data_IF_801185413623
#
_entry.id   IF_801185413623
#
_cell.length_a   1.000
_cell.length_b   1.000
_cell.length_c   1.000
_cell.angle_alpha   90.00
_cell.angle_beta   90.00
_cell.angle_gamma   90.00
#
_symmetry.space_group_name_H-M   'P 1'
#
loop_
_entity.id
_entity.type
_entity.pdbx_description
1 polymer ?
#
# COMPACT_ATOMS: atom_id res chain seq x y z
N UNK A 1 23.93 -27.06 -58.21
CA UNK A 1 22.70 -26.72 -57.00
C UNK A 1 22.59 -26.26 -55.74
N UNK A 2 22.85 -25.02 -56.09
CA UNK A 2 23.17 -24.82 -54.01
C UNK A 2 22.31 -23.96 -53.37
N UNK A 3 22.07 -24.94 -52.18
CA UNK A 3 20.52 -25.34 -51.87
C UNK A 3 20.73 -23.80 -50.84
N UNK A 4 20.56 -22.52 -50.97
CA UNK A 4 20.49 -21.67 -49.87
C UNK A 4 19.26 -22.10 -48.62
N UNK A 5 19.81 -21.91 -47.30
CA UNK A 5 19.24 -22.33 -46.17
C UNK A 5 18.97 -20.82 -45.72
N UNK A 6 17.56 -20.05 -45.98
CA UNK A 6 17.34 -18.89 -45.14
C UNK A 6 16.88 -19.11 -43.95
N UNK A 7 17.89 -18.80 -42.69
CA UNK A 7 17.74 -18.82 -41.31
C UNK A 7 16.31 -18.35 -41.12
N UNK A 8 15.04 -18.06 -40.97
CA UNK A 8 14.11 -16.79 -40.63
C UNK A 8 14.41 -16.52 -38.96
N UNK A 9 15.10 -15.81 -38.76
CA UNK A 9 15.49 -15.22 -37.08
C UNK A 9 14.28 -14.70 -36.99
N UNK A 10 13.19 -15.43 -36.27
CA UNK A 10 12.19 -15.08 -35.43
C UNK A 10 13.04 -14.34 -34.35
N UNK A 11 13.18 -12.64 -34.54
CA UNK A 11 13.13 -11.71 -33.44
C UNK A 11 11.62 -11.77 -32.50
N UNK A 12 11.68 -12.59 -31.41
CA UNK A 12 10.62 -12.75 -30.68
C UNK A 12 11.04 -11.06 -30.21
N UNK A 13 10.63 -10.03 -30.46
CA UNK A 13 10.23 -9.24 -29.17
C UNK A 13 9.92 -9.44 -28.26
N UNK A 14 10.08 -9.97 -26.95
CA UNK A 14 9.67 -9.88 -25.60
C UNK A 14 9.22 -8.46 -25.26
N UNK A 15 8.18 -7.85 -25.56
CA UNK A 15 7.88 -6.49 -24.72
C UNK A 15 8.06 -7.02 -23.04
N UNK A 16 8.83 -6.38 -22.79
CA UNK A 16 8.71 -6.91 -21.18
C UNK A 16 8.11 -5.79 -20.49
N UNK A 17 6.72 -6.26 -20.72
CA UNK A 17 5.77 -5.32 -19.81
C UNK A 17 5.43 -5.77 -18.14
N UNK A 18 5.62 -5.36 -17.24
CA UNK A 18 5.71 -5.23 -15.71
C UNK A 18 4.88 -6.40 -15.11
N UNK A 19 5.52 -7.93 -15.64
CA UNK A 19 4.38 -9.02 -14.96
C UNK A 19 4.28 -8.81 -13.80
N UNK A 20 2.84 -9.61 -13.39
CA UNK A 20 2.75 -9.13 -12.03
C UNK A 20 2.71 -10.79 -11.86
N UNK A 21 3.36 -10.45 -10.32
CA UNK A 21 3.66 -12.10 -9.77
C UNK A 21 2.24 -12.59 -8.82
N UNK A 22 2.07 -13.75 -9.34
CA UNK A 22 0.99 -14.35 -8.29
C UNK A 22 1.40 -14.76 -6.75
N UNK A 23 0.87 -14.55 -5.84
CA UNK A 23 1.22 -14.98 -4.74
C UNK A 23 0.52 -16.08 -3.86
N UNK A 24 -0.65 -15.89 -3.97
CA UNK A 24 -1.65 -16.74 -3.49
C UNK A 24 -3.11 -16.66 -4.49
N UNK A 25 -3.63 -17.16 -3.70
CA UNK A 25 -5.52 -17.20 -4.39
C UNK A 25 -6.45 -16.35 -3.14
N UNK A 26 -7.28 -15.55 -3.80
CA UNK A 26 -7.63 -14.34 -2.96
C UNK A 26 -9.02 -15.31 -2.59
N UNK A 27 -9.51 -15.60 -0.86
CA UNK A 27 -10.62 -16.45 -0.66
C UNK A 27 -11.70 -14.97 -0.26
N UNK A 28 -10.96 -13.41 0.55
CA UNK A 28 -11.66 -12.58 0.97
C UNK A 28 -11.49 -11.49 0.37
N UNK A 29 -12.04 -10.57 0.07
CA UNK A 29 -11.55 -9.27 -0.33
C UNK A 29 -12.32 -8.09 0.99
N UNK A 30 -11.52 -7.50 1.16
CA UNK A 30 -12.42 -6.21 2.18
C UNK A 30 -11.88 -4.85 1.20
N UNK A 31 -13.03 -4.00 1.17
CA UNK A 31 -12.58 -2.63 0.39
C UNK A 31 -12.98 -1.66 1.48
N UNK A 32 -12.11 -0.64 2.05
CA UNK A 32 -11.80 0.07 2.63
C UNK A 32 -11.84 1.68 2.55
N UNK A 33 -12.59 2.48 3.12
CA UNK A 33 -12.44 4.05 3.11
C UNK A 33 -11.56 4.32 3.87
N UNK A 34 -10.35 5.17 3.17
CA UNK A 34 -9.48 5.59 4.06
C UNK A 34 -9.40 7.00 3.81
N UNK A 35 -8.65 7.53 4.94
CA UNK A 35 -7.89 8.97 5.10
C UNK A 35 -6.76 8.89 5.38
N UNK A 36 -5.87 10.06 5.04
CA UNK A 36 -4.43 10.11 5.07
C UNK A 36 -3.70 11.58 4.84
N UNK A 37 -2.99 11.31 6.11
CA UNK A 37 -2.72 12.36 6.07
C UNK A 37 -1.18 12.91 5.67
N UNK A 38 -0.34 13.86 4.92
CA UNK A 38 0.43 14.34 4.25
C UNK A 38 1.54 14.58 5.04
N UNK A 39 0.96 15.90 5.52
CA UNK A 39 1.19 16.94 6.45
C UNK A 39 0.31 17.38 7.91
N UNK A 40 0.67 17.64 8.83
CA UNK A 40 -0.03 17.64 10.07
C UNK A 40 -0.82 18.99 9.58
N UNK A 41 -0.64 19.84 9.35
CA UNK A 41 -1.19 21.17 8.70
C UNK A 41 -2.38 21.09 7.54
N UNK A 42 -2.56 19.92 6.95
CA UNK A 42 -3.60 19.41 6.06
C UNK A 42 -4.65 18.44 6.23
N UNK A 43 -5.49 19.31 5.67
CA UNK A 43 -6.97 18.09 6.01
C UNK A 43 -6.44 16.62 5.40
N UNK A 44 -6.98 15.02 5.58
CA UNK A 44 -6.48 14.41 5.28
C UNK A 44 -7.28 13.97 3.97
N UNK A 45 -6.46 13.63 3.32
CA UNK A 45 -7.30 13.18 1.90
C UNK A 45 -8.15 11.79 2.07
N UNK A 46 -9.20 12.04 1.29
CA UNK A 46 -9.78 10.35 1.09
C UNK A 46 -9.65 9.81 -0.14
N UNK A 47 -8.87 8.11 0.51
CA UNK A 47 -8.74 7.15 -0.73
C UNK A 47 -9.23 6.03 -0.38
N UNK A 48 -9.41 4.46 -1.83
CA UNK A 48 -9.76 3.48 -0.94
C UNK A 48 -8.50 2.18 -0.90
N UNK A 49 -8.75 1.67 -0.01
CA UNK A 49 -7.41 0.61 0.09
C UNK A 49 -8.23 -0.96 0.01
N UNK A 50 -7.72 -1.91 -0.64
CA UNK A 50 -8.35 -3.03 -0.42
C UNK A 50 -7.26 -3.74 -0.22
N UNK A 51 -7.86 -4.76 0.82
CA UNK A 51 -7.39 -6.03 1.84
C UNK A 51 -7.97 -7.05 1.00
N UNK A 52 -6.66 -8.23 0.44
CA UNK A 52 -7.25 -9.45 0.35
C UNK A 52 -6.25 -10.60 0.72
N UNK A 53 -7.59 -11.22 1.48
CA UNK A 53 -7.13 -12.48 2.11
C UNK A 53 -7.31 -13.32 1.17
N UNK A 54 -5.74 -14.43 1.89
CA UNK A 54 -5.75 -15.76 0.35
C UNK A 54 -5.88 -16.87 1.22
N UNK A 55 -5.27 -18.02 0.94
CA UNK A 55 -4.52 -18.80 1.78
C UNK A 55 -3.62 -19.21 3.12
N UNK A 56 -2.78 -18.51 2.85
CA UNK A 56 -1.61 -18.36 3.81
C UNK A 56 -0.80 -16.80 3.91
N UNK A 57 -1.40 -16.09 2.80
CA UNK A 57 -1.34 -14.46 2.86
C UNK A 57 -2.46 -13.42 2.91
N UNK A 58 -1.72 -12.40 3.07
CA UNK A 58 -2.61 -11.32 3.15
C UNK A 58 -2.15 -10.55 2.23
N UNK A 59 -2.72 -9.32 1.69
CA UNK A 59 -2.21 -8.21 0.80
C UNK A 59 -3.35 -7.05 1.01
N UNK A 60 -2.30 -5.82 1.29
CA UNK A 60 -3.43 -4.53 1.16
C UNK A 60 -2.19 -3.36 0.23
N UNK A 61 -3.26 -3.08 -0.71
CA UNK A 61 -3.09 -2.15 -1.95
C UNK A 61 -4.44 -0.88 -2.17
N UNK A 62 -3.98 0.27 -2.64
CA UNK A 62 -4.45 1.17 -3.32
C UNK A 62 -5.53 0.72 -4.26
N UNK A 63 -6.93 0.97 -4.00
CA UNK A 63 -7.63 0.57 -5.01
C UNK A 63 -7.43 0.85 -6.48
N UNK A 64 -7.13 2.63 -6.52
CA UNK A 64 -6.97 3.55 -7.73
C UNK A 64 -5.36 3.38 -7.97
N UNK A 65 -4.48 3.52 -7.02
CA UNK A 65 -3.70 2.72 -7.51
C UNK A 65 -3.10 1.65 -8.70
N UNK A 66 -3.53 0.48 -7.88
CA UNK A 66 -3.81 -0.64 -8.86
C UNK A 66 -4.77 -0.32 -10.01
N UNK A 67 -6.29 0.13 -9.94
CA UNK A 67 -6.62 0.06 -10.92
C UNK A 67 -5.97 0.75 -12.46
N UNK A 68 -5.27 2.08 -11.85
CA UNK A 68 -4.42 3.27 -12.57
C UNK A 68 -3.35 2.41 -13.41
N UNK A 69 -2.76 1.69 -12.90
CA UNK A 69 -1.78 0.53 -13.11
C UNK A 69 -2.11 -0.19 -13.96
N UNK A 70 -3.44 -1.19 -13.87
CA UNK A 70 -4.00 -1.98 -15.03
C UNK A 70 -4.66 -1.02 -16.23
N UNK A 71 -5.12 -0.57 -16.14
CA UNK A 71 -5.70 0.94 -17.03
C UNK A 71 -4.85 0.81 -18.00
N UNK A 72 -2.95 2.07 -17.64
CA UNK A 72 -1.79 2.00 -18.33
C UNK A 72 -1.48 0.88 -18.97
N UNK A 73 -1.32 -0.29 -18.16
CA UNK A 73 -0.95 -1.58 -18.60
C UNK A 73 -1.28 -2.06 -20.46
N UNK A 74 -2.93 -2.14 -19.73
CA UNK A 74 -4.17 -2.31 -20.59
C UNK A 74 -3.83 -1.54 -22.13
N UNK A 75 -3.89 0.16 -22.20
CA UNK A 75 -3.72 0.70 -22.78
C UNK A 75 -2.47 0.95 -23.83
N UNK A 76 -1.30 0.44 -23.27
CA UNK A 76 0.34 0.57 -23.64
C UNK A 76 0.24 -0.60 -24.38
N UNK A 77 -0.41 -1.87 -24.21
CA UNK A 77 -0.73 -3.25 -24.61
C UNK A 77 -1.50 -2.79 -25.76
N UNK A 78 -2.21 -2.59 -25.85
CA UNK A 78 -2.82 -2.24 -27.15
C UNK A 78 -2.32 -1.01 -27.93
N UNK A 79 -1.40 -0.58 -28.05
CA UNK A 79 -0.97 0.34 -28.96
C UNK A 79 -1.08 1.80 -29.01
N UNK A 80 -1.82 1.85 -27.43
CA UNK A 80 -2.06 3.62 -27.02
C UNK A 80 -1.03 4.37 -26.68
N UNK A 81 -1.20 5.24 -26.08
CA UNK A 81 -0.19 6.19 -25.14
C UNK A 81 -0.75 6.94 -24.11
N UNK A 82 0.13 7.58 -23.29
CA UNK A 82 0.24 8.11 -22.28
C UNK A 82 -1.29 9.41 -22.21
N UNK A 83 -1.42 9.87 -23.80
CA UNK A 83 -2.76 10.75 -23.60
C UNK A 83 -3.95 9.78 -23.81
N UNK A 84 -4.00 9.05 -24.11
CA UNK A 84 -5.30 7.76 -24.08
C UNK A 84 -5.58 7.67 -22.30
N UNK A 85 -4.86 7.45 -21.78
CA UNK A 85 -4.56 6.98 -20.27
C UNK A 85 -4.73 8.25 -19.42
N UNK A 86 -4.84 9.75 -19.72
CA UNK A 86 -4.85 10.75 -19.02
C UNK A 86 -6.03 11.64 -19.68
N UNK A 87 -6.78 10.66 -20.49
CA UNK A 87 -8.27 10.80 -21.33
C UNK A 87 -9.72 10.10 -20.57
N UNK A 88 -8.86 9.44 -19.36
CA UNK A 88 -9.75 8.48 -18.70
C UNK A 88 -10.33 8.94 -17.42
N UNK A 89 -9.93 10.03 -16.88
CA UNK A 89 -9.71 10.86 -15.90
C UNK A 89 -10.36 10.27 -14.21
N UNK A 90 -9.50 9.13 -14.50
CA UNK A 90 -9.42 8.62 -12.86
C UNK A 90 -8.92 9.28 -11.75
N UNK A 91 -9.54 8.81 -10.63
CA UNK A 91 -8.85 9.35 -9.48
C UNK A 91 -7.58 8.97 -9.07
N UNK A 92 -6.88 10.78 -9.00
CA UNK A 92 -5.29 10.08 -8.13
C UNK A 92 -5.19 9.57 -6.96
N UNK A 93 -4.79 8.39 -7.22
CA UNK A 93 -4.55 7.56 -5.71
C UNK A 93 -3.42 8.34 -5.24
N UNK A 94 -3.61 8.33 -3.55
CA UNK A 94 -2.96 8.94 -2.74
C UNK A 94 -2.09 7.84 -1.66
N UNK A 95 -2.77 6.02 -2.01
CA UNK A 95 -2.09 5.24 -1.67
C UNK A 95 -1.81 4.49 -2.43
N UNK A 96 -0.73 3.96 -2.73
CA UNK A 96 -0.17 3.32 -3.76
C UNK A 96 1.45 2.00 -3.29
N UNK A 97 0.64 2.01 -2.18
CA UNK A 97 1.87 1.10 -1.96
C UNK A 97 1.56 -1.05 -1.81
N UNK A 98 1.82 -1.51 -2.07
CA UNK A 98 1.45 -3.21 -1.53
C UNK A 98 1.87 -3.75 -0.04
N UNK A 99 1.19 -4.07 0.67
CA UNK A 99 1.72 -4.27 2.09
C UNK A 99 0.64 -5.89 2.00
N UNK A 100 2.34 -6.85 1.91
CA UNK A 100 2.49 -8.05 1.70
C UNK A 100 2.91 -9.36 3.00
N UNK A 101 1.63 -9.07 3.45
CA UNK A 101 1.61 -10.40 5.12
C UNK A 101 2.56 -11.71 4.33
N UNK A 102 3.10 -12.67 5.20
CA UNK A 102 3.58 -13.86 5.16
C UNK A 102 4.53 -13.68 3.98
N UNK A 103 4.83 -13.06 3.15
CA UNK A 103 5.56 -12.94 2.16
C UNK A 103 7.09 -12.18 2.23
N UNK A 104 8.48 -12.31 1.48
CA UNK A 104 8.52 -13.53 0.86
C UNK A 104 8.64 -14.79 1.60
N UNK A 105 8.59 -14.77 2.82
CA UNK A 105 8.26 -16.03 3.40
C UNK A 105 7.25 -15.63 5.01
N UNK A 106 6.57 -16.94 5.74
CA UNK A 106 5.97 -16.37 6.83
C UNK A 106 6.86 -16.00 7.44
N UNK A 107 6.38 -15.28 8.37
CA UNK A 107 6.74 -14.43 9.86
C UNK A 107 6.96 -13.37 9.33
N UNK A 108 7.30 -13.02 7.56
CA UNK A 108 7.82 -11.28 7.40
C UNK A 108 6.16 -10.59 6.28
N UNK A 109 6.47 -9.63 6.29
CA UNK A 109 5.82 -8.51 5.54
C UNK A 109 6.79 -8.25 4.71
N UNK A 110 6.28 -7.88 3.35
CA UNK A 110 6.75 -7.08 2.28
C UNK A 110 5.89 -5.60 2.13
N UNK A 111 6.81 -4.42 1.44
CA UNK A 111 6.04 -3.14 1.29
C UNK A 111 6.65 -3.22 0.28
N UNK A 112 6.15 -2.72 -1.05
CA UNK A 112 6.45 -1.93 -2.26
C UNK A 112 6.36 -0.61 -2.21
N UNK A 113 7.01 0.64 -2.45
CA UNK A 113 6.71 2.14 -2.29
C UNK A 113 6.92 2.61 -3.74
N UNK A 114 6.97 3.52 -3.91
CA UNK A 114 7.49 4.34 -5.42
C UNK A 114 7.55 6.17 -4.90
N UNK A 115 9.00 5.80 -4.21
CA UNK A 115 9.83 7.71 -4.44
C UNK A 115 10.82 7.74 -5.35
N UNK A 116 9.77 8.77 -6.45
CA UNK A 116 10.85 8.28 -8.26
C UNK A 116 11.43 7.09 -8.89
N UNK A 117 11.90 5.97 -7.43
CA UNK A 117 11.83 4.70 -8.55
C UNK A 117 10.82 3.66 -7.63
N UNK A 118 11.03 2.45 -7.98
CA UNK A 118 10.12 1.54 -7.35
C UNK A 118 11.20 0.73 -6.22
N UNK A 119 10.80 0.90 -5.00
CA UNK A 119 11.22 0.32 -3.65
C UNK A 119 10.70 -0.99 -3.40
N UNK A 120 11.25 -1.99 -2.61
CA UNK A 120 11.08 -3.03 -1.71
C UNK A 120 11.87 -3.09 -0.46
N UNK A 121 11.02 -3.56 0.46
CA UNK A 121 11.77 -3.81 1.41
C UNK A 121 10.93 -4.83 2.39
N UNK A 122 11.13 -5.92 2.93
CA UNK A 122 11.02 -7.01 4.39
C UNK A 122 10.98 -6.79 5.48
N UNK A 123 10.38 -6.65 6.24
CA UNK A 123 10.32 -7.05 8.10
C UNK A 123 9.80 -8.07 8.60
N UNK A 124 10.35 -8.11 9.88
CA UNK A 124 8.99 -9.20 10.66
C UNK A 124 8.18 -8.31 11.01
N UNK A 125 6.95 -9.51 10.58
CA UNK A 125 5.76 -9.32 11.51
C UNK A 125 5.89 -9.43 13.01
N UNK A 126 5.29 -7.91 12.72
CA UNK A 126 5.57 -7.76 14.93
C UNK A 126 4.17 -7.31 15.31
N UNK A 127 4.61 -8.43 16.39
CA UNK A 127 2.82 -8.46 17.15
C UNK A 127 2.77 -7.23 17.71
N UNK A 128 1.47 -6.64 18.40
CA UNK A 128 0.78 -6.08 18.81
C UNK A 128 -0.34 -6.28 19.87
N UNK A 129 0.63 -5.28 20.58
CA UNK A 129 -0.28 -5.79 22.47
C UNK A 129 -1.25 -4.60 22.39
N UNK A 130 -2.45 -5.28 22.13
CA UNK A 130 -3.50 -4.39 22.23
C UNK A 130 -4.18 -4.93 23.44
N UNK A 131 -4.83 -3.83 23.93
CA UNK A 131 -6.17 -3.43 25.34
C UNK A 131 -7.24 -3.63 24.70
N UNK A 132 -8.23 -4.26 25.23
CA UNK A 132 -9.50 -4.43 24.66
C UNK A 132 -10.18 -3.23 25.67
N UNK A 133 -11.15 -2.07 24.75
CA UNK A 133 -11.91 -1.20 25.31
C UNK A 133 -13.13 -1.29 25.57
N UNK A 134 -13.49 -0.37 26.07
CA UNK A 134 -15.48 -0.05 26.06
C UNK A 134 -15.72 0.48 24.67
N UNK A 135 -16.70 0.30 24.71
CA UNK A 135 -17.37 1.09 22.81
C UNK A 135 -17.47 0.02 21.55
N UNK A 136 -18.21 -1.26 21.78
CA UNK A 136 -18.79 -1.76 20.85
C UNK A 136 -19.87 -0.82 19.70
N UNK A 137 -19.48 -1.25 18.94
CA UNK A 137 -20.20 -0.92 17.59
C UNK A 137 -20.73 -1.52 16.27
N UNK A 138 -21.76 -1.77 15.52
CA UNK A 138 -21.78 -2.31 14.38
C UNK A 138 -21.67 -1.62 13.40
N UNK A 139 -20.89 -2.61 12.31
CA UNK A 139 -20.19 -1.50 10.85
C UNK A 139 -20.64 -3.15 9.74
N UNK A 140 -21.07 -3.01 8.82
CA UNK A 140 -21.48 -3.69 7.56
C UNK A 140 -22.52 -4.88 8.45
N UNK A 141 -23.69 -4.56 9.50
CA UNK A 141 -23.88 -5.66 10.21
C UNK A 141 -22.97 -6.33 11.18
N UNK A 142 -22.25 -6.41 11.12
CA UNK A 142 -21.14 -6.76 12.12
C UNK A 142 -21.03 -6.68 13.61
N UNK A 143 -21.27 -7.14 14.56
CA UNK A 143 -20.90 -6.64 16.33
C UNK A 143 -19.78 -6.54 16.26
N UNK A 144 -18.73 -5.34 16.21
CA UNK A 144 -17.54 -5.06 16.26
C UNK A 144 -16.72 -4.97 18.27
N UNK A 145 -16.04 -5.36 18.53
CA UNK A 145 -15.46 -4.73 19.80
C UNK A 145 -14.11 -4.07 19.80
N UNK A 146 -14.06 -2.95 20.49
CA UNK A 146 -13.02 -2.15 20.73
C UNK A 146 -11.95 -2.56 21.19
N UNK A 147 -10.75 -2.19 20.31
CA UNK A 147 -9.38 -2.27 20.85
C UNK A 147 -8.36 -1.28 20.86
N UNK A 148 -7.21 -1.24 21.64
CA UNK A 148 -6.07 -0.15 21.24
C UNK A 148 -5.01 -0.52 21.25
N UNK A 149 -4.36 0.01 20.53
CA UNK A 149 -2.59 -0.45 20.60
C UNK A 149 -1.50 1.08 20.27
N UNK A 150 -0.72 0.85 20.73
CA UNK A 150 0.52 1.93 20.24
C UNK A 150 1.59 1.05 19.43
N UNK A 151 1.44 1.14 18.23
CA UNK A 151 2.26 0.18 17.02
C UNK A 151 3.13 1.37 16.15
N UNK A 152 4.32 1.21 15.68
CA UNK A 152 4.95 2.01 15.04
C UNK A 152 4.86 3.80 15.24
N UNK A 153 5.17 4.08 17.00
CA UNK A 153 4.70 5.30 17.39
C UNK A 153 3.54 6.07 17.18
N UNK A 154 2.74 5.39 16.34
CA UNK A 154 1.20 5.74 16.76
C UNK A 154 0.11 5.00 16.88
N UNK A 155 -0.97 5.47 18.04
CA UNK A 155 -1.80 5.14 18.72
C UNK A 155 -3.35 4.56 17.97
N UNK A 156 -3.81 4.20 18.31
CA UNK A 156 -4.66 3.43 17.21
C UNK A 156 -5.93 2.28 18.15
N UNK A 157 -7.04 3.21 18.04
CA UNK A 157 -8.58 2.81 17.85
C UNK A 157 -8.99 1.74 16.83
N UNK A 158 -9.22 0.44 17.19
CA UNK A 158 -9.92 -0.55 16.16
C UNK A 158 -10.67 -0.91 16.51
N UNK A 159 -11.98 -1.20 15.69
CA UNK A 159 -12.93 -2.25 15.63
C UNK A 159 -13.17 -3.68 14.94
N UNK A 160 -12.85 -4.84 15.51
CA UNK A 160 -12.95 -6.21 15.16
C UNK A 160 -14.22 -6.84 15.17
N UNK A 161 -14.59 -7.81 13.98
CA UNK A 161 -15.76 -8.28 14.37
C UNK A 161 -15.14 -9.88 14.32
N UNK A 162 -15.75 -10.74 15.39
CA UNK A 162 -15.45 -12.31 15.59
C UNK A 162 -15.96 -13.05 15.15
N UNK A 163 -17.25 -12.82 14.56
CA UNK A 163 -17.49 -13.42 13.74
C UNK A 163 -17.11 -13.59 12.28
N UNK A 164 -16.08 -12.77 12.31
CA UNK A 164 -14.65 -12.87 11.01
C UNK A 164 -13.67 -13.28 11.09
N UNK A 165 -13.81 -14.55 11.72
CA UNK A 165 -12.47 -15.38 12.54
C UNK A 165 -10.94 -15.40 11.61
N UNK A 166 -10.71 -14.15 10.89
CA UNK A 166 -9.49 -13.73 10.57
C UNK A 166 -8.80 -13.11 10.98
N UNK A 167 -7.62 -13.14 11.95
CA UNK A 167 -6.84 -12.30 12.57
C UNK A 167 -6.09 -11.02 11.59
N UNK A 168 -6.73 -10.60 10.74
CA UNK A 168 -6.22 -9.63 9.91
C UNK A 168 -7.13 -8.34 9.79
N UNK A 169 -6.62 -7.68 9.13
CA UNK A 169 -6.28 -5.95 9.18
C UNK A 169 -6.25 -4.87 8.12
N UNK A 170 -6.68 -3.83 8.06
CA UNK A 170 -5.85 -2.89 7.06
C UNK A 170 -4.52 -2.63 7.13
N UNK A 171 -3.94 -2.32 6.10
CA UNK A 171 -2.53 -2.14 6.47
C UNK A 171 -1.78 -2.88 6.70
N UNK A 172 -0.67 -2.67 7.74
CA UNK A 172 0.02 -3.41 8.99
C UNK A 172 -0.73 -4.21 10.27
N UNK A 173 -1.92 -3.04 10.48
CA UNK A 173 -2.98 -4.03 11.52
C UNK A 173 -3.44 -5.36 11.75
N UNK A 174 -3.53 -5.91 12.70
CA UNK A 174 -3.69 -7.82 12.67
C UNK A 174 -3.32 -7.77 13.64
N UNK A 175 -3.74 -9.43 14.28
CA UNK A 175 -3.65 -10.06 15.44
C UNK A 175 -4.78 -9.96 16.86
N UNK A 176 -5.81 -9.57 15.90
CA UNK A 176 -7.14 -9.87 16.59
C UNK A 176 -7.76 -10.88 16.84
N UNK A 177 -8.48 -11.65 17.25
CA UNK A 177 -9.29 -12.96 16.93
C UNK A 177 -10.49 -12.37 16.13
N UNK A 178 -10.36 -11.45 15.34
CA UNK A 178 -11.59 -10.84 14.53
C UNK A 178 -10.61 -10.29 13.15
N UNK A 179 -11.93 -10.04 12.20
CA UNK A 179 -11.35 -8.95 11.52
C UNK A 179 -11.57 -7.49 11.44
N UNK A 180 -10.75 -6.20 11.56
CA UNK A 180 -10.51 -5.30 11.84
C UNK A 180 -11.13 -4.56 10.65
N UNK A 181 -12.27 -4.19 10.96
CA UNK A 181 -13.11 -3.65 10.04
C UNK A 181 -13.22 -2.31 9.98
N UNK A 182 -12.65 -1.20 11.03
CA UNK A 182 -12.12 0.00 11.44
C UNK A 182 -11.18 0.21 12.24
N UNK A 183 -10.36 1.35 12.00
CA UNK A 183 -9.07 1.48 12.32
C UNK A 183 -8.58 3.07 12.46
N UNK A 184 -8.54 3.78 13.68
CA UNK A 184 -8.71 5.22 13.25
C UNK A 184 -7.12 5.50 14.55
N UNK A 185 -6.39 6.41 13.84
CA UNK A 185 -5.42 6.70 15.07
C UNK A 185 -6.13 7.80 15.85
N UNK A 186 -5.67 7.92 16.95
CA UNK A 186 -6.02 8.38 18.22
C UNK A 186 -5.64 10.13 17.64
N UNK A 187 -4.78 11.00 16.75
CA UNK A 187 -4.92 12.14 16.25
C UNK A 187 -5.60 12.83 14.89
N UNK A 188 -6.46 11.00 14.44
CA UNK A 188 -7.64 11.42 13.68
C UNK A 188 -7.13 11.90 11.87
N UNK A 189 -5.82 11.60 11.74
CA UNK A 189 -4.65 11.77 10.82
C UNK A 189 -4.96 10.67 9.86
N UNK A 190 -5.36 9.27 9.97
CA UNK A 190 -5.49 8.42 9.46
C UNK A 190 -6.51 7.15 9.93
N UNK A 191 -7.41 7.30 9.00
CA UNK A 191 -8.64 6.08 9.29
C UNK A 191 -8.72 5.35 8.02
N UNK A 192 -9.33 4.12 8.30
CA UNK A 192 -9.73 2.70 7.64
C UNK A 192 -11.11 2.29 8.02
N UNK A 193 -12.17 2.46 7.77
CA UNK A 193 -13.18 1.61 7.67
C UNK A 193 -13.60 0.98 6.75
N UNK A 194 -14.18 -0.34 6.74
CA UNK A 194 -14.46 -1.40 5.80
C UNK A 194 -16.00 -0.96 5.38
N UNK A 195 -16.00 -0.36 3.71
CA UNK A 195 -17.36 -0.44 3.27
C UNK A 195 -17.67 -1.63 2.24
N UNK A 196 -16.66 -2.24 2.39
CA UNK A 196 -17.42 -4.11 1.37
C UNK A 196 -16.59 -4.98 1.95
N UNK A 197 -17.34 -6.29 1.75
CA UNK A 197 -16.84 -7.41 2.31
C UNK A 197 -16.92 -8.28 1.06
N UNK A 198 -16.87 -8.85 0.33
CA UNK A 198 -16.47 -9.98 -0.59
C UNK A 198 -15.75 -11.36 -0.23
N UNK A 199 -16.81 -12.80 -0.19
CA UNK A 199 -16.26 -13.84 0.31
C UNK A 199 -16.60 -14.69 -1.58
N UNK A 200 -15.80 -15.91 -1.26
CA UNK A 200 -15.31 -16.61 -2.37
C UNK A 200 -15.02 -16.09 -3.65
N UNK A 201 -13.83 -15.26 -3.46
CA UNK A 201 -13.77 -14.57 -5.05
C UNK A 201 -12.87 -15.29 -5.48
N UNK A 202 -12.03 -16.39 -5.33
CA UNK A 202 -11.43 -17.22 -6.08
C UNK A 202 -10.66 -16.73 -7.18
N UNK A 203 -9.81 -15.76 -7.15
CA UNK A 203 -9.36 -14.98 -8.42
C UNK A 203 -8.00 -14.69 -7.77
N UNK A 204 -6.64 -14.42 -9.03
CA UNK A 204 -5.19 -14.51 -8.36
C UNK A 204 -5.36 -13.37 -7.44
N UNK A 205 -4.02 -13.70 -6.45
CA UNK A 205 -3.61 -12.44 -5.72
C UNK A 205 -2.12 -12.04 -5.99
N UNK A 206 -2.34 -11.42 -6.44
CA UNK A 206 -0.99 -10.94 -7.56
C UNK A 206 -0.54 -9.58 -7.59
N UNK A 207 0.78 -8.79 -7.10
CA UNK A 207 1.30 -7.61 -7.14
C UNK A 207 2.81 -7.82 -8.30
N UNK A 208 3.03 -6.44 -8.63
CA UNK A 208 3.60 -6.13 -9.66
C UNK A 208 5.28 -6.20 -8.76
N UNK A 209 5.92 -6.99 -8.83
CA UNK A 209 7.26 -7.19 -7.65
C UNK A 209 8.54 -6.83 -8.54
N UNK A 210 8.32 -7.26 -9.90
CA UNK A 210 9.74 -7.14 -10.90
C UNK A 210 10.39 -5.70 -10.43
N UNK A 211 11.71 -5.39 -10.64
CA UNK A 211 12.67 -3.92 -10.82
C UNK A 211 12.70 -3.29 -9.74
N UNK A 212 12.44 -3.74 -8.45
CA UNK A 212 12.55 -3.17 -7.34
C UNK A 212 13.75 -2.69 -6.93
N UNK A 213 13.97 -1.52 -6.39
CA UNK A 213 15.26 -1.49 -5.59
C UNK A 213 14.91 -2.21 -4.11
N UNK A 214 15.73 -2.85 -3.87
CA UNK A 214 16.01 -3.54 -2.06
C UNK A 214 16.19 -2.20 -1.71
N UNK A 215 15.58 -1.91 -0.01
CA UNK A 215 15.48 -1.22 0.90
C UNK A 215 15.54 -1.63 2.34
N UNK A 216 15.16 -0.38 3.27
CA UNK A 216 15.06 -0.59 4.71
C UNK A 216 13.63 0.20 4.91
N UNK A 217 13.08 -0.30 5.87
CA UNK A 217 11.62 0.62 6.13
C UNK A 217 12.42 2.09 6.56
N UNK A 218 13.62 2.27 7.37
CA UNK A 218 14.00 3.50 7.76
C UNK A 218 14.51 4.56 6.16
N UNK A 219 15.00 3.97 5.45
CA UNK A 219 15.35 4.92 4.63
C UNK A 219 14.49 5.35 3.69
N UNK A 220 12.68 4.65 3.85
CA UNK A 220 11.29 4.99 3.19
C UNK A 220 11.39 6.20 3.97
N UNK A 221 11.08 6.42 5.61
CA UNK A 221 10.99 6.85 6.16
C UNK A 221 11.41 8.20 6.03
N UNK A 222 12.95 8.24 5.92
CA UNK A 222 13.51 9.08 5.29
C UNK A 222 13.38 10.33 4.46
N UNK A 223 12.77 9.45 3.09
CA UNK A 223 12.10 9.80 1.80
C UNK A 223 10.74 10.43 1.77
N UNK A 224 9.94 9.91 2.92
CA UNK A 224 8.90 10.42 3.21
C UNK A 224 8.79 11.41 4.21
N UNK A 225 9.64 11.50 5.06
CA UNK A 225 9.83 12.93 6.17
C UNK A 225 10.55 14.18 4.79
N UNK A 226 11.36 14.07 3.74
CA UNK A 226 12.10 14.58 3.00
C UNK A 226 11.07 15.50 1.73
N UNK A 227 10.08 14.57 1.70
CA UNK A 227 8.96 14.45 0.51
C UNK A 227 8.13 15.93 1.52
N UNK A 228 7.74 16.05 2.36
CA UNK A 228 6.62 16.89 3.16
C UNK A 228 8.09 17.86 3.59
N UNK A 229 8.42 17.88 4.49
CA UNK A 229 9.85 18.64 4.83
C UNK A 229 10.51 19.69 4.30
N UNK A 230 11.05 19.35 3.45
CA UNK A 230 12.17 19.51 2.56
C UNK A 230 12.21 18.83 1.26
N UNK A 231 11.17 19.42 0.32
CA UNK A 231 11.29 18.62 -0.98
C UNK A 231 12.69 18.76 -1.80
N UNK A 232 13.13 19.83 -1.76
CA UNK A 232 14.06 20.05 -2.54
C UNK A 232 15.53 19.06 -2.02
N UNK A 233 15.42 18.59 -1.00
CA UNK A 233 16.13 17.40 -0.55
C UNK A 233 15.75 16.32 -1.01
N UNK A 234 14.47 15.84 -1.12
CA UNK A 234 14.30 14.86 -1.44
C UNK A 234 14.52 14.96 -3.15
N UNK A 235 13.82 15.52 -3.80
CA UNK A 235 14.26 15.59 -5.26
C UNK A 235 16.09 15.02 -5.38
N UNK A 236 16.64 16.07 -5.20
CA UNK A 236 18.01 15.58 -4.86
C UNK A 236 18.47 14.21 -4.84
N UNK A 237 18.02 13.42 -3.15
CA UNK A 237 17.95 12.02 -2.95
C UNK A 237 17.65 10.89 -3.80
N UNK A 238 16.60 11.36 -4.40
CA UNK A 238 15.88 10.49 -5.63
C UNK A 238 16.78 10.58 -7.00
N UNK A 239 17.83 11.67 -7.35
CA UNK A 239 17.88 11.88 -8.60
C UNK A 239 17.21 12.57 -10.04
N UNK A 240 16.08 13.32 -9.10
CA UNK A 240 15.31 14.01 -9.96
C UNK A 240 15.54 15.10 -10.21
N UNK A 241 15.40 15.53 -11.82
CA UNK A 241 16.17 16.03 -12.41
C UNK A 241 15.94 17.94 -12.30
N UNK A 242 14.25 18.02 -11.70
CA UNK A 242 13.78 18.84 -11.40
C UNK A 242 14.19 19.50 -9.73
N UNK A 243 15.03 19.53 -9.39
CA UNK A 243 15.79 19.89 -8.28
C UNK A 243 15.68 21.35 -7.81
N UNK A 244 15.17 22.26 -8.54
CA UNK A 244 15.64 23.81 -8.33
C UNK A 244 14.21 24.01 -8.42
N UNK A 245 13.50 24.19 -7.43
CA UNK A 245 12.60 25.31 -6.60
C UNK A 245 12.68 25.69 -5.69
N UNK A 246 12.83 26.93 -4.91
CA UNK A 246 13.13 26.98 -3.77
C UNK A 246 11.77 27.30 -2.93
N UNK A 247 10.64 27.68 -2.98
CA UNK A 247 9.52 28.28 -3.05
C UNK A 247 8.23 27.34 -2.37
N UNK A 248 9.36 26.22 -1.89
CA UNK A 248 8.00 25.09 -0.99
C UNK A 248 8.26 25.42 0.53
N UNK A 249 6.88 25.83 0.88
CA UNK A 249 7.11 25.84 2.61
C UNK A 249 7.56 24.71 3.26
N UNK A 250 8.47 24.90 4.56
CA UNK A 250 8.85 23.37 4.89
C UNK A 250 7.31 23.30 5.74
N UNK A 251 6.77 21.90 5.93
CA UNK A 251 5.52 21.45 6.66
C UNK A 251 5.86 20.52 7.45
N UNK A 252 5.32 19.77 8.56
CA UNK A 252 5.82 18.84 9.23
C UNK A 252 5.14 17.93 8.88
N UNK A 253 6.04 16.55 8.16
CA UNK A 253 5.91 14.72 7.63
C UNK A 253 4.74 14.51 8.74
N UNK A 254 3.71 14.34 8.07
CA UNK A 254 2.78 13.09 8.54
C UNK A 254 2.70 11.56 8.36
N UNK A 255 3.64 10.50 9.59
CA UNK A 255 3.90 9.41 8.66
C UNK A 255 2.47 8.45 8.95
N UNK A 256 2.28 7.26 8.71
CA UNK A 256 1.45 6.39 8.98
C UNK A 256 2.42 5.52 9.98
N UNK A 257 3.49 5.46 9.63
CA UNK A 257 4.45 4.58 10.92
C UNK A 257 5.90 5.60 10.83
N UNK A 258 6.08 5.69 12.25
CA UNK A 258 7.53 5.59 12.38
C UNK A 258 8.44 4.36 13.11
N UNK A 259 9.74 4.49 12.36
CA UNK A 259 10.51 3.45 13.09
C UNK A 259 11.93 4.19 13.97
N UNK A 260 12.11 5.34 13.51
CA UNK A 260 12.50 6.28 14.63
C UNK A 260 11.70 7.25 15.30
N UNK A 261 12.55 7.19 17.23
CA UNK A 261 11.59 8.18 17.58
C UNK A 261 11.82 9.41 17.53
N UNK A 262 10.32 10.21 17.36
CA UNK A 262 10.29 11.37 17.26
C UNK A 262 10.74 12.03 18.49
N UNK A 263 12.31 12.88 17.53
CA UNK A 263 13.13 13.58 18.55
C UNK A 263 11.75 14.46 19.33
N UNK A 264 11.35 14.26 20.16
CA UNK A 264 10.40 15.38 21.13
C UNK A 264 11.60 17.00 21.50
N UNK A 265 11.83 17.22 20.67
CA UNK A 265 12.02 19.11 21.03
C UNK A 265 10.69 19.68 21.80
N UNK A 266 11.47 20.01 22.55
CA UNK A 266 10.99 20.36 24.06
C UNK A 266 10.60 22.12 23.42
#
# INVERSE_FOLDING_TARGET
MKNIIIFLLCVISTNCFAQYTTIDTVKYQFNYATKFSEVEELHPFDDEIVVEIGKDKAMTYGYWGRANDLAYDSIMSHGGNAADYFALGNPIATYNDYVIKNYPQKGLLSVTTYHGKKFIYSEPIVEKKWQLEEGDTTILGYNCRKASCTFRHRSWNVWYAEDIPIPEGPWKLDGLPGMILKAVDTKNQFSFECIGIKENVNKPMSAKLSKRVKTTPVYIERLEKLHSSNFEAYLKLIGSPYASNPKMSKKTACLLEYYEKKDTKK
#
